data_IF_231557381977
#
_entry.id   IF_231557381977
#
_cell.length_a   1.000
_cell.length_b   1.000
_cell.length_c   1.000
_cell.angle_alpha   90.00
_cell.angle_beta   90.00
_cell.angle_gamma   90.00
#
_symmetry.space_group_name_H-M   'P 1'
#
loop_
_entity.id
_entity.type
_entity.pdbx_description
1 polymer ?
#
# COMPACT_ATOMS: atom_id res chain seq x y z
N UNK A 1 14.35 12.33 -10.51
CA UNK A 1 14.21 12.29 -8.69
C UNK A 1 13.04 11.08 -8.46
N UNK A 2 13.25 10.25 -8.43
CA UNK A 2 12.24 8.82 -7.57
C UNK A 2 11.22 9.37 -6.11
N UNK A 3 10.11 8.45 -5.87
CA UNK A 3 9.45 9.04 -5.05
C UNK A 3 9.99 8.88 -3.49
N UNK A 4 11.12 8.08 -3.25
CA UNK A 4 11.82 8.34 -1.91
C UNK A 4 12.76 9.64 -1.90
N UNK A 5 13.26 9.84 -2.92
CA UNK A 5 14.64 10.86 -3.11
C UNK A 5 13.34 12.54 -3.06
N UNK A 6 11.91 12.31 -3.35
CA UNK A 6 11.61 13.53 -3.24
C UNK A 6 11.10 13.63 -1.79
N UNK A 7 10.57 12.50 -0.71
CA UNK A 7 10.23 12.60 0.02
C UNK A 7 11.72 12.98 1.18
N UNK A 8 12.85 12.64 0.90
CA UNK A 8 14.13 12.81 1.46
C UNK A 8 14.83 14.20 1.16
N UNK A 9 14.37 14.81 -0.17
CA UNK A 9 14.71 16.14 -0.48
C UNK A 9 14.00 17.25 0.50
N UNK A 10 12.67 16.71 0.81
CA UNK A 10 11.49 17.86 1.39
C UNK A 10 11.62 18.04 2.75
N UNK A 11 12.48 16.89 3.40
CA UNK A 11 12.64 16.32 4.53
C UNK A 11 13.67 17.02 5.35
N UNK A 12 14.42 16.96 4.21
CA UNK A 12 15.85 17.69 4.23
C UNK A 12 15.75 19.69 3.85
N UNK A 13 14.77 19.90 3.73
CA UNK A 13 14.49 21.48 3.84
C UNK A 13 14.69 21.96 2.32
N UNK A 14 15.04 21.34 1.22
CA UNK A 14 15.89 21.48 0.13
C UNK A 14 14.27 21.47 -1.44
N UNK A 15 14.61 22.17 -2.09
CA UNK A 15 13.12 22.09 -3.03
C UNK A 15 13.66 21.06 -3.84
N UNK A 16 12.34 20.27 -4.27
CA UNK A 16 12.09 18.76 -4.65
C UNK A 16 11.48 19.05 -6.13
N UNK A 17 11.91 17.94 -6.94
CA UNK A 17 11.28 18.28 -8.04
C UNK A 17 9.27 18.66 -8.68
N UNK A 18 8.65 18.21 -7.48
CA UNK A 18 6.80 18.51 -7.33
C UNK A 18 6.95 18.62 -5.71
N UNK A 19 5.40 18.65 -4.91
CA UNK A 19 5.11 18.24 -4.00
C UNK A 19 5.02 17.02 -3.52
N UNK A 20 5.96 16.09 -2.52
CA UNK A 20 5.88 15.05 -2.35
C UNK A 20 4.78 14.70 -1.92
N UNK A 21 4.11 13.65 -2.24
CA UNK A 21 2.83 12.88 -1.90
C UNK A 21 2.95 11.75 -0.83
N UNK A 22 2.32 11.79 0.39
CA UNK A 22 2.20 10.47 0.86
C UNK A 22 1.02 10.14 1.10
N UNK A 23 0.43 8.87 1.01
CA UNK A 23 -1.05 8.28 0.89
C UNK A 23 -1.49 8.04 2.40
N UNK A 24 -0.42 7.95 2.90
CA UNK A 24 -0.48 7.68 4.61
C UNK A 24 -0.92 6.10 4.96
N UNK A 25 -0.36 5.23 4.96
CA UNK A 25 -0.42 3.64 5.05
C UNK A 25 -0.25 3.59 6.87
N UNK A 26 -0.90 3.06 7.35
CA UNK A 26 -0.20 2.31 8.68
C UNK A 26 -0.41 1.04 8.83
N UNK A 27 -0.10 0.04 9.79
CA UNK A 27 -0.36 -1.60 9.70
C UNK A 27 -1.90 -1.91 9.70
N UNK A 28 -2.83 -1.07 9.70
CA UNK A 28 -4.28 -1.37 9.34
C UNK A 28 -4.86 -0.42 8.16
N UNK A 29 -3.90 -0.46 7.29
CA UNK A 29 -4.53 -0.04 5.66
C UNK A 29 -4.08 -1.38 4.46
N UNK A 30 -4.97 -1.53 4.38
CA UNK A 30 -5.26 -2.61 3.74
C UNK A 30 -6.78 -3.14 3.61
N UNK A 31 -7.17 -4.68 2.77
CA UNK A 31 -8.00 -4.93 2.27
C UNK A 31 -8.12 -6.29 3.15
N UNK A 32 -9.66 -6.91 3.62
CA UNK A 32 -10.41 -7.85 4.16
C UNK A 32 -9.61 -8.76 3.18
N UNK A 33 -8.85 -9.80 3.95
CA UNK A 33 -8.49 -10.97 3.25
C UNK A 33 -9.70 -11.75 2.55
N UNK A 34 -11.24 -11.81 2.79
CA UNK A 34 -12.27 -12.20 1.83
C UNK A 34 -12.24 -11.25 0.97
N UNK A 35 -12.57 -10.47 1.10
CA UNK A 35 -12.65 -9.18 -0.06
C UNK A 35 -11.65 -9.25 -1.03
N UNK A 36 -9.86 -9.06 -0.48
CA UNK A 36 -9.17 -9.53 -1.84
C UNK A 36 -8.98 -10.66 -2.37
N UNK A 37 -9.42 -12.25 -1.77
CA UNK A 37 -9.79 -12.92 -2.20
C UNK A 37 -11.09 -13.37 -3.12
N UNK A 38 -12.20 -12.43 -3.19
CA UNK A 38 -13.01 -12.59 -3.92
C UNK A 38 -12.98 -11.90 -5.32
N UNK A 39 -12.20 -10.49 -4.84
CA UNK A 39 -11.65 -9.51 -5.96
C UNK A 39 -10.37 -10.32 -6.83
N UNK A 40 -9.73 -10.85 -6.60
CA UNK A 40 -8.89 -11.76 -7.00
C UNK A 40 -9.82 -12.72 -8.24
N UNK A 41 -10.47 -13.77 -8.16
CA UNK A 41 -11.48 -13.97 -8.82
C UNK A 41 -11.82 -13.45 -9.56
N UNK A 42 -12.91 -12.36 -9.53
CA UNK A 42 -13.43 -11.35 -10.44
C UNK A 42 -12.61 -10.65 -11.39
N UNK A 43 -11.19 -10.19 -11.05
CA UNK A 43 -9.98 -9.96 -11.78
C UNK A 43 -9.90 -10.99 -12.75
N UNK A 44 -10.00 -12.37 -12.58
CA UNK A 44 -9.12 -13.54 -13.51
C UNK A 44 -7.76 -13.61 -12.95
N UNK A 45 -7.05 -13.37 -11.62
CA UNK A 45 -5.65 -13.03 -11.26
C UNK A 45 -5.46 -15.43 -10.85
N UNK A 46 -4.51 -15.59 -10.43
CA UNK A 46 -4.34 -16.65 -10.57
C UNK A 46 -4.33 -17.15 -8.70
N UNK A 47 -5.66 -18.38 -8.74
CA UNK A 47 -5.64 -18.60 -7.68
C UNK A 47 -4.67 -18.90 -6.60
N UNK A 48 -4.76 -18.33 -5.07
CA UNK A 48 -3.85 -18.57 -4.99
C UNK A 48 -4.28 -17.96 -2.84
N UNK A 49 -3.73 -18.76 -2.06
CA UNK A 49 -4.81 -18.30 -0.39
C UNK A 49 -3.90 -16.96 -0.32
N UNK A 50 -4.97 -16.21 0.37
CA UNK A 50 -4.52 -14.54 0.50
C UNK A 50 -3.98 -15.20 2.32
N UNK A 51 -2.91 -14.40 2.47
CA UNK A 51 -2.24 -14.65 3.36
C UNK A 51 -2.66 -13.55 4.37
N UNK A 52 -2.94 -13.72 5.59
CA UNK A 52 -3.46 -12.73 6.81
C UNK A 52 -2.18 -12.08 7.19
N UNK A 53 -1.76 -10.76 7.30
CA UNK A 53 -0.23 -10.52 7.49
C UNK A 53 -1.03 -9.35 9.05
N UNK A 54 -2.31 -9.12 8.92
CA UNK A 54 -2.42 -8.55 10.31
C UNK A 54 -3.85 -9.20 10.55
N UNK A 55 -3.70 -9.81 12.09
CA UNK A 55 -4.75 -10.85 12.21
C UNK A 55 -6.14 -10.39 12.77
N UNK A 56 -5.85 -8.94 13.46
CA UNK A 56 -7.40 -8.34 14.09
C UNK A 56 -7.92 -7.94 13.20
N UNK A 57 -7.44 -7.21 12.40
CA UNK A 57 -8.85 -7.16 10.90
C UNK A 57 -9.08 -7.79 10.00
N UNK A 58 -7.96 -8.69 10.10
CA UNK A 58 -8.19 -10.11 8.97
C UNK A 58 -8.05 -9.55 7.68
N UNK A 59 -6.66 -8.22 7.47
CA UNK A 59 -6.18 -7.73 6.25
C UNK A 59 -5.52 -9.02 5.48
N UNK A 60 -5.74 -8.72 4.00
CA UNK A 60 -4.58 -9.46 3.51
C UNK A 60 -3.31 -9.27 2.35
#
# INVERSE_FOLDING_TARGET
MNSKERVQTALNHQQPDRIPLDVGSTAVSGIAASALHRLRGALGLDERIVRVHEPFQMLG
#
